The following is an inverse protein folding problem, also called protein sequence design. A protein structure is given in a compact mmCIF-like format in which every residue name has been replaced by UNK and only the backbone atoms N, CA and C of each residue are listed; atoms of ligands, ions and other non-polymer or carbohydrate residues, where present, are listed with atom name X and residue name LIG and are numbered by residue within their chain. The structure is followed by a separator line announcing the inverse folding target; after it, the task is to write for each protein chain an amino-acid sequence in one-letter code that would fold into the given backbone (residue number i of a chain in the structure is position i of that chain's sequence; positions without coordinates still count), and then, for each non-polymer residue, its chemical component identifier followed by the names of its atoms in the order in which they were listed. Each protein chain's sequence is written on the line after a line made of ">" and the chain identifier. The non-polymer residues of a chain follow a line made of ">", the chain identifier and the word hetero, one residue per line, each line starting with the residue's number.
data_IF_861768092991
#
_entry.id   IF_861768092991
#
_cell.length_a   1.000
_cell.length_b   1.000
_cell.length_c   1.000
_cell.angle_alpha   90.00
_cell.angle_beta   90.00
_cell.angle_gamma   90.00
#
_symmetry.space_group_name_H-M   'P 1'
#
loop_
_entity.id
_entity.type
_entity.pdbx_description
1 polymer ?
#
# COMPACT_ATOMS: atom_id res chain seq x y z
N UNK A 1 -13.61 -7.31 1.41
CA UNK A 1 -13.72 -5.54 1.04
C UNK A 1 -11.78 -5.94 0.75
N UNK A 2 -11.15 -4.76 0.00
CA UNK A 2 -10.29 -4.77 -0.50
C UNK A 2 -9.00 -5.48 0.35
N UNK A 3 -8.80 -5.04 1.20
CA UNK A 3 -7.81 -5.95 2.48
C UNK A 3 -8.23 -7.51 2.66
N UNK A 4 -9.05 -8.11 3.16
CA UNK A 4 -9.83 -8.86 2.88
C UNK A 4 -9.38 -9.97 2.17
N UNK A 5 -9.43 -9.48 0.88
CA UNK A 5 -9.04 -10.05 -0.77
C UNK A 5 -7.35 -9.89 -1.10
N UNK A 6 -6.26 -9.13 -0.32
CA UNK A 6 -5.40 -8.94 -0.18
C UNK A 6 -4.48 -10.02 -1.18
N UNK A 7 -4.99 -11.16 -0.83
CA UNK A 7 -4.09 -12.62 -1.24
C UNK A 7 -4.23 -12.58 -2.91
N UNK A 8 -5.78 -12.73 -3.12
CA UNK A 8 -6.54 -12.97 -4.13
C UNK A 8 -6.00 -11.94 -4.86
N UNK A 9 -6.35 -10.85 -5.13
CA UNK A 9 -5.97 -9.71 -5.72
C UNK A 9 -4.06 -9.73 -6.16
N UNK A 10 -3.14 -10.10 -5.18
CA UNK A 10 -2.00 -10.54 -5.47
C UNK A 10 -1.76 -11.40 -6.65
N UNK A 11 -2.44 -12.66 -6.73
CA UNK A 11 -2.29 -13.73 -7.20
C UNK A 11 -3.33 -13.21 -8.21
N UNK A 12 -4.05 -13.19 -8.54
CA UNK A 12 -5.14 -12.67 -10.04
C UNK A 12 -3.88 -11.65 -11.01
N UNK A 13 -3.27 -10.40 -9.83
CA UNK A 13 -2.38 -9.11 -10.49
C UNK A 13 -1.47 -9.72 -11.18
N UNK A 14 -0.58 -10.72 -10.73
CA UNK A 14 1.04 -12.08 -10.79
C UNK A 14 0.65 -12.84 -12.24
N UNK A 15 -0.71 -13.48 -11.95
CA UNK A 15 -1.12 -14.22 -12.71
C UNK A 15 -1.42 -13.55 -14.63
N UNK A 16 -2.01 -12.05 -13.94
CA UNK A 16 -2.31 -11.61 -15.60
C UNK A 16 -0.81 -10.95 -15.40
N UNK A 17 -0.02 -11.29 -15.40
CA UNK A 17 1.57 -10.59 -16.38
C UNK A 17 1.93 -9.47 -15.17
N UNK A 18 1.55 -8.60 -13.82
CA UNK A 18 2.17 -7.43 -13.70
C UNK A 18 3.10 -7.73 -13.08
N UNK A 19 4.35 -7.23 -13.21
CA UNK A 19 5.43 -7.31 -12.42
C UNK A 19 5.18 -7.60 -10.90
N UNK A 20 6.06 -8.54 -10.87
CA UNK A 20 6.01 -8.90 -9.36
C UNK A 20 6.83 -7.92 -8.16
N UNK A 21 7.54 -6.94 -8.70
CA UNK A 21 8.22 -6.02 -7.89
C UNK A 21 7.62 -4.18 -8.25
N UNK A 22 6.04 -4.47 -9.16
CA UNK A 22 5.21 -3.41 -9.24
C UNK A 22 4.82 -2.67 -8.23
N UNK A 23 5.15 -1.59 -7.71
CA UNK A 23 4.87 -0.46 -6.40
C UNK A 23 3.49 -0.50 -6.04
N UNK A 24 3.53 -1.19 -4.37
CA UNK A 24 2.13 -1.45 -3.95
C UNK A 24 1.88 -0.50 -2.66
N UNK A 25 1.24 0.48 -2.24
CA UNK A 25 0.65 0.78 -0.87
C UNK A 25 -0.04 0.04 -0.24
N UNK A 26 -0.56 0.49 1.16
CA UNK A 26 -1.69 0.57 1.40
C UNK A 26 -2.00 1.58 2.60
N UNK A 27 -2.59 2.33 2.48
CA UNK A 27 -3.01 3.24 3.55
C UNK A 27 -4.60 3.48 4.18
N UNK A 28 -4.05 2.78 5.52
CA UNK A 28 -5.14 2.94 6.58
C UNK A 28 -5.54 4.16 7.05
N UNK A 29 -6.64 4.48 7.53
CA UNK A 29 -6.94 5.65 8.11
C UNK A 29 -6.50 6.72 7.41
N UNK A 30 -6.63 6.93 5.68
CA UNK A 30 -6.26 8.15 5.15
C UNK A 30 -6.90 9.13 5.66
N UNK A 31 -6.26 10.63 5.62
CA UNK A 31 -6.01 11.77 6.22
C UNK A 31 -6.54 12.22 7.73
N UNK A 32 -6.99 10.93 8.32
CA UNK A 32 -6.87 10.95 9.83
C UNK A 32 -5.34 10.85 10.78
N UNK A 33 -5.15 11.67 11.69
CA UNK A 33 -4.27 11.52 13.27
C UNK A 33 -3.05 9.90 12.76
N UNK A 34 -3.93 9.64 12.85
CA UNK A 34 -3.96 8.01 13.03
C UNK A 34 -3.63 7.23 11.75
N UNK A 35 -3.26 7.77 10.73
CA UNK A 35 -2.89 7.29 9.10
C UNK A 35 -1.89 5.77 9.46
N UNK A 36 -1.52 5.27 8.52
CA UNK A 36 -0.73 4.40 8.40
C UNK A 36 -0.20 3.74 7.24
N UNK A 37 0.60 4.54 6.72
CA UNK A 37 1.34 3.99 5.03
C UNK A 37 1.79 2.79 5.29
N UNK A 38 1.47 1.84 4.33
CA UNK A 38 2.95 0.82 4.31
C UNK A 38 3.22 0.75 2.59
N UNK A 39 4.54 0.35 2.13
CA UNK A 39 4.97 0.45 0.96
C UNK A 39 5.70 -0.85 0.73
N UNK A 40 5.22 -1.06 -0.65
CA UNK A 40 6.19 -2.31 -0.83
C UNK A 40 5.92 -3.07 -2.08
N UNK A 41 6.24 -3.93 -2.49
CA UNK A 41 6.38 -4.97 -3.94
C UNK A 41 4.87 -5.52 -4.16
N UNK A 42 4.23 -5.48 -5.37
CA UNK A 42 3.39 -6.36 -5.11
C UNK A 42 3.18 -7.88 -5.13
N UNK A 43 4.17 -8.30 -4.43
CA UNK A 43 4.63 -10.02 -4.43
C UNK A 43 4.87 -9.73 -2.70
N UNK A 44 4.40 -8.45 -1.77
CA UNK A 44 4.26 -8.26 -0.79
C UNK A 44 2.97 -8.53 -0.03
N UNK A 45 1.97 -7.46 -1.30
CA UNK A 45 0.82 -7.37 -0.83
C UNK A 45 -0.13 -8.09 0.39
N UNK A 46 -0.10 -9.08 0.35
CA UNK A 46 -0.56 -10.02 1.19
C UNK A 46 -0.24 -10.07 2.62
N UNK A 47 1.31 -10.13 3.02
CA UNK A 47 1.77 -9.96 3.70
C UNK A 47 1.75 -8.60 4.64
N UNK A 48 1.57 -7.23 3.68
CA UNK A 48 1.70 -5.60 3.91
C UNK A 48 0.06 -5.75 4.48
N UNK A 49 -1.11 -6.41 4.09
CA UNK A 49 -2.10 -6.11 4.68
C UNK A 49 -2.87 -7.25 5.75
N UNK A 50 -1.99 -8.00 6.22
CA UNK A 50 -1.89 -8.92 7.37
C UNK A 50 -2.25 -7.73 8.98
N UNK A 51 -1.25 -6.51 8.74
CA UNK A 51 -0.45 -5.83 9.56
C UNK A 51 -1.66 -4.47 8.95
N UNK A 52 -2.30 -4.66 8.45
CA UNK A 52 -3.74 -3.33 8.01
C UNK A 52 -4.97 -3.78 8.61
N UNK A 53 -5.74 -2.62 9.09
CA UNK A 53 -7.23 -2.69 9.38
C UNK A 53 -7.51 -1.78 8.88
N UNK A 54 -9.19 -1.95 8.58
CA UNK A 54 -9.84 -1.33 7.68
C UNK A 54 -10.29 0.10 8.67
N UNK A 55 -10.46 1.15 8.20
CA UNK A 55 -10.87 1.18 6.75
C UNK A 55 -9.28 1.59 6.01
N UNK A 56 -9.08 1.19 5.09
CA UNK A 56 -7.82 1.09 4.13
C UNK A 56 -8.01 0.90 2.70
N UNK A 57 -7.36 1.28 1.97
CA UNK A 57 -6.81 1.42 0.34
C UNK A 57 -5.46 0.59 0.12
N UNK A 58 -5.47 0.05 -0.91
CA UNK A 58 -4.72 -0.27 -1.80
C UNK A 58 -4.50 0.26 -2.85
N UNK A 59 -3.09 0.70 -3.66
CA UNK A 59 -3.24 1.75 -4.51
C UNK A 59 -1.44 0.89 -4.96
N UNK A 60 -2.44 0.33 -6.51
CA UNK A 60 -1.07 -0.36 -7.57
C UNK A 60 -0.78 0.53 -8.30
N UNK A 61 0.73 0.68 -8.43
CA UNK A 61 0.83 1.84 -9.71
C UNK A 61 2.36 2.50 -9.32
N UNK A 62 3.06 2.87 -10.28
CA UNK A 62 4.48 3.32 -10.33
C UNK A 62 4.34 4.76 -9.75
N UNK A 63 3.16 4.86 -9.55
CA UNK A 63 2.96 6.35 -8.81
C UNK A 63 3.21 6.30 -7.30
N UNK A 64 3.14 5.04 -6.80
CA UNK A 64 3.38 4.79 -5.16
C UNK A 64 4.74 5.07 -5.02
N UNK A 65 5.89 4.94 -5.81
CA UNK A 65 7.31 5.39 -5.72
C UNK A 65 7.69 6.63 -5.47
N UNK A 66 6.64 8.05 -5.81
CA UNK A 66 6.96 8.44 -5.54
C UNK A 66 6.46 9.10 -4.07
N UNK A 67 5.94 8.27 -3.42
CA UNK A 67 5.64 8.35 -1.80
C UNK A 67 7.00 8.52 -1.45
N UNK A 68 8.09 8.00 -1.65
CA UNK A 68 9.42 8.08 -0.84
C UNK A 68 9.70 9.79 -1.14
N UNK A 69 9.29 10.26 -2.06
CA UNK A 69 9.59 12.22 -2.00
C UNK A 69 8.45 12.97 -1.56
N UNK A 70 7.14 12.77 -1.90
CA UNK A 70 5.72 13.41 -1.32
C UNK A 70 5.64 13.03 0.09
N UNK A 71 6.12 12.30 0.70
CA UNK A 71 5.75 11.69 2.40
C UNK A 71 5.55 13.22 3.23
N UNK A 72 4.62 14.10 2.84
CA UNK A 72 4.66 15.27 3.71
C UNK A 72 3.52 15.31 5.59
N UNK A 73 2.97 14.42 4.73
CA UNK A 73 1.86 14.34 6.22
C UNK A 73 2.21 13.29 7.32
N UNK A 74 2.14 13.99 8.14
CA UNK A 74 2.76 12.88 9.57
C UNK A 74 4.28 12.98 10.15
N UNK A 75 5.08 13.36 8.53
CA UNK A 75 6.10 14.22 9.04
C UNK A 75 6.40 15.55 9.80
N UNK A 76 6.64 15.05 11.56
CA UNK A 76 7.40 15.97 11.96
C UNK A 76 8.40 16.46 11.40
N UNK A 77 8.28 18.07 10.90
CA UNK A 77 9.58 18.65 10.38
C UNK A 77 10.54 18.70 11.46
N UNK A 78 11.19 17.90 11.20
CA UNK A 78 12.67 17.84 12.29
C UNK A 78 13.14 19.83 11.87
N UNK A 79 13.16 20.94 12.85
CA UNK A 79 13.76 22.13 12.61
C UNK A 79 15.13 21.45 13.08
#
# INVERSE_FOLDING_TARGET
>A
MGLSKADYIQQMLLNQHMRATMPVAIVEKGTLATQKVVVGQLQQLAEMARSMKSPALIIVGEVVSLNQKLQWFGTTLAN
#
